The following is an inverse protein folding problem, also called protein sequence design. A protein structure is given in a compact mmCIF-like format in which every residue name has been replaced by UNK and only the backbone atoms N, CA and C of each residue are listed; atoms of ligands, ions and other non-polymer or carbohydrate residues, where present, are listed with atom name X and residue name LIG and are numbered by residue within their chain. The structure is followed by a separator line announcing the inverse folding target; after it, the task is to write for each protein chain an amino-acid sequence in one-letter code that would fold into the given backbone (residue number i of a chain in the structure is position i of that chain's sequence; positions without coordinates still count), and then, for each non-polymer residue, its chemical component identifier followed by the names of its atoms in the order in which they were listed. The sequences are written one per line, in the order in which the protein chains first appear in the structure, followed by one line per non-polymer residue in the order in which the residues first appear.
data_IF_776581416361
#
_entry.id   IF_776581416361
#
_cell.length_a   1.000
_cell.length_b   1.000
_cell.length_c   1.000
_cell.angle_alpha   90.00
_cell.angle_beta   90.00
_cell.angle_gamma   90.00
#
_symmetry.space_group_name_H-M   'P 1'
#
loop_
_entity.id
_entity.type
_entity.pdbx_description
1 polymer ?
#
# COMPACT_ATOMS: atom_id res chain seq x y z
N UNK A 1 37.13 1.63 -20.79
CA UNK A 1 36.22 2.51 -19.81
C UNK A 1 35.08 2.18 -20.03
N UNK A 2 34.18 1.57 -19.15
CA UNK A 2 32.46 1.54 -19.61
C UNK A 2 32.30 2.67 -18.35
N UNK A 3 31.53 3.50 -19.45
CA UNK A 3 30.55 4.19 -18.85
C UNK A 3 28.86 4.62 -19.12
N UNK A 4 28.09 4.76 -18.25
CA UNK A 4 27.10 5.48 -18.47
C UNK A 4 25.99 6.82 -18.71
N UNK A 5 26.49 7.50 -19.78
CA UNK A 5 26.13 8.73 -20.25
C UNK A 5 24.42 9.15 -19.71
N UNK A 6 24.83 10.40 -19.00
CA UNK A 6 23.07 10.20 -18.22
C UNK A 6 23.17 9.60 -16.73
N UNK A 7 24.32 8.99 -16.32
CA UNK A 7 23.61 7.90 -15.21
C UNK A 7 23.79 8.79 -14.03
N UNK A 8 24.54 9.58 -13.82
CA UNK A 8 24.62 10.93 -12.78
C UNK A 8 23.04 11.59 -13.09
N UNK A 9 22.04 11.88 -13.93
CA UNK A 9 21.23 12.10 -14.01
C UNK A 9 19.88 12.03 -13.67
N UNK A 10 19.99 10.33 -14.17
CA UNK A 10 19.17 9.41 -14.08
C UNK A 10 19.30 8.29 -13.09
N UNK A 11 20.04 8.37 -12.11
CA UNK A 11 20.00 7.33 -11.02
C UNK A 11 19.03 8.46 -9.70
N UNK A 12 18.99 9.61 -10.05
CA UNK A 12 17.72 10.37 -8.78
C UNK A 12 16.69 10.03 -9.13
N UNK A 13 16.13 9.45 -10.40
CA UNK A 13 15.00 9.13 -10.75
C UNK A 13 14.57 7.71 -10.67
N UNK A 14 15.21 7.05 -9.93
CA UNK A 14 15.16 5.58 -9.91
C UNK A 14 14.76 5.37 -8.06
N UNK A 15 15.15 3.99 -7.88
CA UNK A 15 14.73 3.53 -6.67
C UNK A 15 16.10 3.38 -5.91
N UNK A 16 17.25 3.81 -6.63
CA UNK A 16 18.91 3.82 -6.54
C UNK A 16 19.02 5.02 -5.51
N UNK A 17 18.67 6.03 -4.64
CA UNK A 17 18.84 7.07 -3.82
C UNK A 17 18.54 6.38 -2.30
N UNK A 18 17.14 5.46 -2.81
CA UNK A 18 16.87 4.67 -1.33
C UNK A 18 17.44 3.71 -1.01
N UNK A 19 18.14 2.82 -1.92
CA UNK A 19 19.27 2.26 -1.54
C UNK A 19 20.90 2.43 -1.30
N UNK A 20 21.02 3.54 -1.19
CA UNK A 20 22.42 4.34 -0.92
C UNK A 20 23.17 4.51 -1.79
N UNK A 21 23.03 4.48 -3.09
CA UNK A 21 23.60 4.37 -4.60
C UNK A 21 23.38 6.28 -5.05
N UNK A 22 24.31 6.67 -4.93
CA UNK A 22 24.24 8.03 -4.73
C UNK A 22 25.63 8.21 -6.30
N UNK A 23 25.19 9.57 -7.57
CA UNK A 23 26.35 10.06 -8.13
C UNK A 23 26.04 9.17 -9.40
N UNK A 24 25.42 8.32 -9.29
CA UNK A 24 25.06 7.63 -10.71
C UNK A 24 24.12 6.69 -10.77
N UNK A 25 23.96 5.35 -11.56
CA UNK A 25 23.18 4.66 -12.41
C UNK A 25 23.69 3.05 -11.92
N UNK A 26 22.69 2.19 -11.37
CA UNK A 26 23.22 0.94 -11.15
C UNK A 26 23.35 0.17 -12.39
N UNK A 27 24.25 -0.58 -12.41
CA UNK A 27 24.65 -1.32 -13.58
C UNK A 27 23.87 -3.08 -13.08
N UNK A 28 22.70 -3.46 -13.54
CA UNK A 28 22.57 -5.08 -12.85
C UNK A 28 21.73 -5.45 -14.53
N UNK A 29 22.17 -6.76 -13.36
CA UNK A 29 22.10 -8.25 -14.44
C UNK A 29 23.28 -8.99 -14.87
N UNK A 30 22.79 -10.08 -14.78
CA UNK A 30 23.73 -11.44 -14.69
C UNK A 30 23.80 -11.85 -16.29
N UNK A 31 22.44 -12.18 -16.60
CA UNK A 31 22.27 -12.87 -17.34
C UNK A 31 21.82 -11.79 -18.87
N UNK A 32 22.01 -10.44 -18.98
CA UNK A 32 22.17 -9.54 -20.16
C UNK A 32 21.27 -9.23 -20.49
N UNK A 33 19.64 -9.90 -19.87
CA UNK A 33 18.54 -9.79 -20.47
C UNK A 33 17.39 -8.78 -19.52
N UNK A 34 17.34 -8.52 -20.53
CA UNK A 34 15.94 -7.43 -19.56
C UNK A 34 14.77 -8.39 -19.96
N UNK A 35 14.39 -8.66 -18.81
CA UNK A 35 12.72 -8.73 -18.46
C UNK A 35 12.00 -8.09 -18.19
N UNK A 36 10.72 -7.60 -18.90
CA UNK A 36 9.64 -6.85 -18.38
C UNK A 36 9.44 -6.85 -16.93
N UNK A 37 8.65 -6.26 -15.95
CA UNK A 37 8.33 -6.32 -14.20
C UNK A 37 7.56 -7.53 -14.02
N UNK A 38 7.98 -8.80 -14.16
CA UNK A 38 7.28 -9.35 -13.13
C UNK A 38 6.83 -9.29 -12.68
N UNK A 39 5.40 -10.07 -11.80
CA UNK A 39 4.91 -10.18 -10.57
C UNK A 39 6.24 -10.39 -9.84
N UNK A 40 7.26 -11.22 -9.88
CA UNK A 40 7.92 -11.85 -9.27
C UNK A 40 9.05 -11.21 -9.10
N UNK A 41 9.59 -10.39 -9.74
CA UNK A 41 10.90 -9.01 -9.92
C UNK A 41 10.29 -7.70 -8.73
N UNK A 42 8.85 -7.92 -8.91
CA UNK A 42 8.43 -7.06 -7.99
C UNK A 42 8.08 -6.71 -6.25
N UNK A 43 7.98 -8.50 -6.28
CA UNK A 43 7.96 -8.80 -5.18
C UNK A 43 9.60 -8.87 -4.54
N UNK A 44 10.47 -9.17 -5.48
CA UNK A 44 11.83 -9.21 -4.82
C UNK A 44 12.43 -7.68 -4.88
N UNK A 45 11.95 -7.21 -5.19
CA UNK A 45 12.21 -5.28 -5.13
C UNK A 45 11.53 -5.10 -3.70
N UNK A 46 10.49 -5.24 -3.40
CA UNK A 46 9.91 -5.28 -2.00
C UNK A 46 10.83 -5.85 -1.06
N UNK A 47 10.99 -7.29 -1.27
CA UNK A 47 11.60 -7.83 0.03
C UNK A 47 13.24 -6.96 0.01
N UNK A 48 14.04 -6.86 -1.13
CA UNK A 48 14.77 -6.29 -0.81
C UNK A 48 15.31 -4.91 -0.31
N UNK A 49 13.91 -3.38 -0.57
CA UNK A 49 13.82 -2.45 0.27
C UNK A 49 13.49 -2.62 1.44
N UNK A 50 12.80 -4.11 2.07
CA UNK A 50 12.69 -4.32 3.57
C UNK A 50 14.32 -4.54 4.20
N UNK A 51 14.92 -5.12 3.19
CA UNK A 51 16.06 -5.53 3.89
C UNK A 51 17.25 -4.86 4.19
N UNK A 52 16.98 -3.44 3.00
CA UNK A 52 17.94 -2.02 3.04
C UNK A 52 16.97 -1.49 4.52
N UNK A 53 15.72 -1.38 4.46
CA UNK A 53 15.20 -0.69 6.14
C UNK A 53 15.80 -1.41 7.39
N UNK A 54 16.03 -2.53 7.17
CA UNK A 54 16.79 -3.16 8.51
C UNK A 54 18.34 -3.28 8.35
N UNK A 55 19.06 -2.79 7.11
CA UNK A 55 20.82 -2.74 7.23
C UNK A 55 20.42 -1.27 7.34
N UNK A 56 20.12 -0.22 7.29
CA UNK A 56 20.03 1.02 7.91
C UNK A 56 20.16 1.08 9.35
N UNK A 57 19.79 0.08 10.66
CA UNK A 57 18.74 0.06 11.39
C UNK A 57 17.89 0.30 12.01
N UNK A 58 17.46 0.65 11.08
CA UNK A 58 15.21 0.65 10.86
C UNK A 58 14.77 -0.51 11.09
N UNK A 59 13.61 -0.22 12.12
CA UNK A 59 12.86 -1.37 12.12
C UNK A 59 11.14 -0.80 11.57
N UNK A 60 10.80 0.08 11.50
CA UNK A 60 9.67 0.79 10.92
C UNK A 60 9.40 0.91 9.40
N UNK A 61 8.75 0.54 8.80
CA UNK A 61 7.95 0.67 7.53
C UNK A 61 6.95 1.50 7.39
N UNK A 62 6.81 1.91 6.09
CA UNK A 62 5.47 3.03 5.96
C UNK A 62 5.29 2.27 4.36
N UNK A 63 4.43 1.16 4.33
CA UNK A 63 3.98 0.41 3.41
C UNK A 63 2.84 1.54 2.45
N UNK A 64 2.90 1.50 1.03
CA UNK A 64 2.08 2.71 0.21
C UNK A 64 1.80 1.83 -0.74
N UNK A 65 -0.06 1.87 -1.12
CA UNK A 65 -0.24 1.47 -2.30
C UNK A 65 0.29 2.32 -3.72
N UNK A 66 1.14 3.04 -3.68
CA UNK A 66 1.76 3.45 -5.08
C UNK A 66 1.99 4.97 -4.82
N UNK A 67 2.98 5.90 -5.74
CA UNK A 67 3.36 7.26 -5.33
C UNK A 67 2.43 8.18 -4.74
N UNK A 68 1.42 8.31 -5.10
CA UNK A 68 0.58 9.53 -4.17
C UNK A 68 -0.27 9.56 -3.03
N UNK A 69 -0.23 7.71 -2.49
CA UNK A 69 -0.07 7.32 -0.96
C UNK A 69 0.98 7.89 -0.03
N UNK A 70 2.52 7.35 -0.90
CA UNK A 70 3.78 8.09 -0.12
C UNK A 70 3.67 9.10 -0.26
N UNK A 71 3.68 10.30 -1.00
CA UNK A 71 3.34 11.31 -1.24
C UNK A 71 2.46 12.37 0.43
N UNK A 72 1.22 11.84 0.40
CA UNK A 72 0.20 12.09 1.14
C UNK A 72 0.76 10.98 2.79
N UNK A 73 1.60 10.16 2.73
CA UNK A 73 1.86 9.73 3.78
C UNK A 73 3.34 10.47 4.45
N UNK A 74 4.28 10.85 3.66
CA UNK A 74 5.06 11.93 4.16
C UNK A 74 4.95 13.44 5.02
N UNK A 75 3.29 13.44 4.35
CA UNK A 75 3.09 14.78 4.86
C UNK A 75 2.41 14.64 6.53
N UNK A 76 2.05 13.50 6.94
CA UNK A 76 1.72 13.13 8.48
C UNK A 76 2.79 12.03 9.13
N UNK A 77 3.88 11.53 8.36
CA UNK A 77 4.70 10.60 8.93
C UNK A 77 5.80 11.18 9.17
N UNK A 78 6.65 11.13 9.93
CA UNK A 78 8.37 11.38 9.81
C UNK A 78 9.30 10.32 9.69
N UNK A 79 9.39 9.82 9.11
CA UNK A 79 10.40 8.74 8.65
C UNK A 79 11.33 8.45 7.77
N UNK A 80 12.86 8.11 7.70
CA UNK A 80 13.77 8.43 6.55
C UNK A 80 13.41 7.82 4.99
N UNK A 81 13.85 8.28 4.30
CA UNK A 81 13.62 7.76 2.95
C UNK A 81 13.50 6.59 2.52
N UNK A 82 14.15 5.61 2.99
CA UNK A 82 14.14 3.94 3.35
C UNK A 82 13.18 3.30 3.15
N UNK A 83 12.42 4.03 4.40
CA UNK A 83 11.59 3.37 5.45
C UNK A 83 10.45 3.06 4.21
N UNK A 84 10.07 4.13 3.40
CA UNK A 84 8.84 3.87 2.69
C UNK A 84 8.90 3.38 1.48
N UNK A 85 8.12 2.20 1.07
CA UNK A 85 7.38 1.17 0.51
C UNK A 85 6.63 1.11 -0.38
N UNK A 86 6.80 1.20 -1.46
CA UNK A 86 5.94 0.94 -2.41
C UNK A 86 5.30 -0.43 -2.95
N UNK A 87 4.43 -1.17 -1.79
CA UNK A 87 3.94 -2.19 -2.05
C UNK A 87 2.92 -2.35 -3.35
N UNK A 88 1.93 -1.67 -3.62
CA UNK A 88 1.13 -2.06 -4.83
C UNK A 88 -0.07 -3.10 -4.20
N UNK A 89 -0.29 -3.93 -5.15
CA UNK A 89 -1.25 -5.13 -4.53
C UNK A 89 -0.54 -6.01 -4.12
N UNK A 90 0.53 -5.96 -3.41
CA UNK A 90 1.38 -7.01 -3.09
C UNK A 90 1.09 -6.96 -1.42
N UNK A 91 0.48 -6.37 -0.61
CA UNK A 91 0.37 -6.51 0.54
C UNK A 91 0.59 -7.19 1.61
N UNK A 92 0.30 -8.81 1.53
CA UNK A 92 0.05 -9.61 2.20
C UNK A 92 1.10 -10.38 2.01
N UNK A 93 2.31 -10.55 0.61
CA UNK A 93 3.45 -10.66 0.70
C UNK A 93 4.38 -9.61 1.85
N UNK A 94 3.90 -8.73 1.69
CA UNK A 94 4.91 -7.40 2.40
C UNK A 94 5.21 -7.53 3.45
N UNK A 95 3.65 -7.66 4.71
CA UNK A 95 3.89 -7.88 5.33
C UNK A 95 4.27 -9.24 5.99
N UNK A 96 4.15 -10.75 5.42
CA UNK A 96 4.88 -11.52 5.27
C UNK A 96 6.77 -11.45 5.53
N UNK A 97 6.77 -10.45 4.45
CA UNK A 97 8.40 -10.27 4.43
C UNK A 97 8.72 -9.39 5.46
N UNK A 98 7.98 -8.20 6.21
CA UNK A 98 8.08 -7.55 7.35
C UNK A 98 8.00 -8.39 8.87
N UNK A 99 7.18 -9.45 8.70
CA UNK A 99 7.16 -10.31 9.72
C UNK A 99 8.73 -11.29 9.95
N UNK A 100 8.84 -11.96 8.27
CA UNK A 100 10.24 -12.40 8.52
C UNK A 100 11.38 -11.76 8.97
N UNK A 101 11.69 -10.26 8.51
CA UNK A 101 12.50 -9.60 8.83
C UNK A 101 12.54 -8.60 10.44
N UNK A 102 11.78 -9.28 11.30
CA UNK A 102 11.47 -9.05 12.50
C UNK A 102 11.45 -7.38 12.53
N UNK A 103 10.30 -6.83 11.20
CA UNK A 103 10.15 -5.26 11.31
C UNK A 103 8.58 -5.00 12.66
N UNK A 104 9.05 -4.06 13.60
CA UNK A 104 8.42 -4.00 14.50
C UNK A 104 7.30 -2.74 14.64
N UNK A 105 6.94 -2.18 13.01
CA UNK A 105 5.67 -1.64 13.19
C UNK A 105 5.72 -1.26 11.73
N UNK A 106 4.59 -1.37 11.31
CA UNK A 106 4.57 -1.28 9.50
C UNK A 106 3.19 0.11 9.55
N UNK A 107 3.15 0.75 8.82
CA UNK A 107 1.83 2.07 8.80
C UNK A 107 1.55 1.35 7.29
N UNK A 108 0.21 1.57 7.01
CA UNK A 108 -0.39 0.88 6.11
C UNK A 108 -1.32 2.07 5.77
N UNK A 109 -0.79 2.84 4.54
CA UNK A 109 -0.95 3.64 3.66
C UNK A 109 -1.49 3.79 2.33
N UNK A 110 -3.51 4.14 1.79
CA UNK A 110 -3.84 4.10 1.09
C UNK A 110 -5.14 4.28 0.48
N UNK A 111 -5.75 3.97 -0.85
CA UNK A 111 -7.42 4.48 -0.50
C UNK A 111 -7.93 3.46 -0.53
N UNK A 112 -9.06 3.98 -0.79
CA UNK A 112 -10.22 3.15 -0.97
C UNK A 112 -10.28 1.37 -1.65
N UNK A 113 -9.84 1.88 -3.28
CA UNK A 113 -9.96 1.07 -4.04
C UNK A 113 -8.90 -0.30 -3.62
N UNK A 114 -7.78 0.22 -3.04
CA UNK A 114 -7.04 -0.83 -2.80
C UNK A 114 -6.96 -1.50 -1.32
N UNK A 115 -7.91 -0.59 -0.08
CA UNK A 115 -8.30 -1.19 1.01
C UNK A 115 -9.17 -1.97 0.54
N UNK A 116 -10.20 -1.88 0.00
CA UNK A 116 -11.58 -2.59 -0.50
C UNK A 116 -10.96 -3.97 -0.74
N UNK A 117 -9.92 -4.08 -1.99
CA UNK A 117 -9.44 -5.59 -1.79
C UNK A 117 -8.44 -6.40 -1.28
N UNK A 118 -7.41 -5.27 -0.66
CA UNK A 118 -7.25 -6.15 0.60
C UNK A 118 -8.40 -6.63 2.15
N UNK A 119 -9.68 -6.02 2.55
CA UNK A 119 -10.63 -6.41 2.88
C UNK A 119 -11.34 -7.40 3.18
N UNK A 120 -11.53 -8.02 1.24
CA UNK A 120 -11.27 -8.90 0.98
C UNK A 120 -10.78 -10.11 1.29
N UNK A 121 -9.72 -10.32 1.60
CA UNK A 121 -8.73 -11.46 1.52
C UNK A 121 -7.89 -12.24 0.22
N UNK A 122 -8.19 -11.24 -0.86
CA UNK A 122 -8.08 -12.23 -2.45
C UNK A 122 -6.26 -12.29 -2.33
N UNK A 123 -6.81 -13.40 -2.05
CA UNK A 123 -4.95 -13.68 -2.32
C UNK A 123 -4.14 -13.24 -3.80
N UNK A 124 -3.35 -12.81 -4.11
CA UNK A 124 -3.21 -11.82 -5.17
C UNK A 124 -2.07 -13.50 -6.07
N UNK A 125 -3.43 -14.01 -7.08
CA UNK A 125 -2.45 -14.93 -7.99
C UNK A 125 -2.09 -14.52 -9.42
N UNK A 126 -2.19 -13.33 -9.49
CA UNK A 126 -2.27 -12.56 -10.53
C UNK A 126 -2.06 -10.18 -10.17
N UNK A 127 -1.53 -10.04 -11.04
CA UNK A 127 -1.60 -8.77 -10.62
C UNK A 127 -2.53 -7.71 -11.75
N UNK A 128 -3.17 -8.67 -12.61
CA UNK A 128 -4.06 -8.26 -13.49
C UNK A 128 -5.41 -8.31 -12.76
N UNK A 129 -6.11 -7.25 -12.08
CA UNK A 129 -7.06 -6.70 -12.45
C UNK A 129 -8.14 -7.40 -11.33
N UNK A 130 -7.81 -7.69 -10.19
CA UNK A 130 -9.19 -7.77 -9.40
C UNK A 130 -9.82 -7.02 -9.12
N UNK A 131 -11.40 -6.84 -9.47
CA UNK A 131 -12.48 -5.77 -9.40
C UNK A 131 -12.79 -5.32 -8.02
N UNK A 132 -12.96 -4.15 -7.49
CA UNK A 132 -13.64 -3.40 -6.34
C UNK A 132 -14.76 -4.24 -6.40
N UNK A 133 -14.91 -5.44 -4.83
CA UNK A 133 -16.03 -5.68 -5.03
C UNK A 133 -17.16 -4.89 -4.07
N UNK A 134 -18.01 -4.53 -5.08
CA UNK A 134 -19.15 -3.53 -4.51
C UNK A 134 -20.19 -3.73 -3.57
N UNK A 135 -20.46 -5.58 -3.85
CA UNK A 135 -21.23 -5.96 -2.86
C UNK A 135 -20.86 -6.00 -1.40
N UNK A 136 -19.62 -6.12 -1.30
CA UNK A 136 -18.67 -5.92 -0.26
C UNK A 136 -18.88 -4.51 0.45
N UNK A 137 -18.74 -3.32 -0.08
CA UNK A 137 -18.61 -2.37 0.32
C UNK A 137 -20.23 -1.68 0.69
N UNK A 138 -21.31 -1.98 -0.12
CA UNK A 138 -22.30 -2.32 0.10
C UNK A 138 -22.81 -2.96 1.77
N UNK A 139 -21.98 -3.79 1.85
CA UNK A 139 -22.45 -4.55 3.49
C UNK A 139 -21.39 -3.95 4.29
N UNK A 140 -20.77 -3.06 4.12
CA UNK A 140 -19.90 -2.38 5.41
C UNK A 140 -21.09 -1.08 5.22
N UNK A 141 -21.24 -0.31 4.19
CA UNK A 141 -22.76 0.55 4.23
C UNK A 141 -23.75 0.48 5.26
N UNK A 142 -24.12 -1.26 5.14
CA UNK A 142 -25.28 -1.69 5.81
C UNK A 142 -24.93 -1.80 7.21
N UNK A 143 -23.74 -2.17 7.66
CA UNK A 143 -23.33 -1.82 8.99
C UNK A 143 -23.42 -0.89 9.83
N UNK A 144 -22.99 0.27 8.51
CA UNK A 144 -23.15 1.63 9.21
C UNK A 144 -24.19 2.40 8.98
N UNK A 145 -25.37 2.07 9.45
CA UNK A 145 -26.89 2.02 9.27
C UNK A 145 -27.13 2.83 8.38
N UNK A 146 -26.52 2.48 7.13
CA UNK A 146 -26.68 3.51 5.66
C UNK A 146 -28.08 3.17 5.31
N UNK A 147 -29.05 3.67 4.18
CA UNK A 147 -30.15 3.95 4.05
C UNK A 147 -30.26 2.54 2.97
N UNK A 148 -31.53 2.25 2.42
CA UNK A 148 -31.59 1.00 1.47
C UNK A 148 -31.52 1.64 0.05
N UNK A 149 -31.41 2.81 -0.45
CA UNK A 149 -31.53 3.94 -1.15
C UNK A 149 -29.65 3.83 -1.48
N UNK A 150 -29.23 4.04 -0.70
CA UNK A 150 -27.60 4.38 -0.61
C UNK A 150 -27.34 3.05 -1.17
N UNK A 151 -27.22 2.06 -0.44
CA UNK A 151 -27.17 0.58 0.02
C UNK A 151 -27.13 -0.13 -1.77
N UNK A 152 -28.23 0.80 -2.12
CA UNK A 152 -28.85 0.19 -4.04
C UNK A 152 -27.53 1.18 -4.66
N UNK A 153 -27.57 2.25 -4.12
CA UNK A 153 -26.16 3.19 -4.98
C UNK A 153 -25.01 2.76 -5.53
N UNK A 154 -24.63 2.00 -3.96
CA UNK A 154 -23.36 2.00 -3.86
C UNK A 154 -23.16 0.52 -4.87
N UNK A 155 -24.18 -0.73 -5.26
CA UNK A 155 -24.05 -1.81 -5.06
C UNK A 155 -24.07 -1.82 -6.71
N UNK A 156 -24.46 -0.27 -7.36
CA UNK A 156 -24.74 0.20 -8.43
C UNK A 156 -23.21 0.59 -8.76
N UNK A 157 -22.58 1.37 -8.16
CA UNK A 157 -20.94 1.83 -8.21
C UNK A 157 -19.94 1.65 -9.19
N UNK A 158 -19.55 2.41 -10.00
CA UNK A 158 -18.68 1.93 -11.14
C UNK A 158 -16.97 1.75 -10.61
N UNK A 159 -16.51 2.38 -9.87
CA UNK A 159 -15.54 2.65 -8.90
C UNK A 159 -15.67 2.64 -7.30
N UNK A 160 -14.64 2.27 -6.38
CA UNK A 160 -14.68 2.42 -5.13
C UNK A 160 -14.46 4.16 -4.76
N UNK A 161 -14.00 5.37 -5.54
CA UNK A 161 -13.75 6.35 -5.79
C UNK A 161 -15.38 7.01 -5.84
N UNK A 162 -15.96 6.27 -6.40
CA UNK A 162 -17.94 6.68 -6.37
C UNK A 162 -17.95 6.48 -5.20
N UNK A 163 -17.94 5.11 -4.47
CA UNK A 163 -18.12 4.87 -3.04
C UNK A 163 -17.83 5.60 -2.32
N UNK A 164 -16.52 6.00 -2.31
CA UNK A 164 -16.13 7.00 -1.45
C UNK A 164 -16.75 8.43 -1.04
N UNK A 165 -17.05 9.29 -2.48
CA UNK A 165 -18.07 9.91 -2.84
C UNK A 165 -19.61 10.07 -2.54
N UNK A 166 -20.13 8.83 -2.71
CA UNK A 166 -21.70 8.50 -2.15
C UNK A 166 -21.27 8.77 -0.48
N UNK A 167 -20.30 8.24 0.15
CA UNK A 167 -20.34 7.92 1.68
C UNK A 167 -19.90 9.21 2.14
N UNK A 168 -19.13 9.78 1.70
CA UNK A 168 -18.97 11.39 2.39
C UNK A 168 -20.29 12.39 2.23
N UNK A 169 -21.04 12.29 1.04
CA UNK A 169 -22.12 12.97 0.84
C UNK A 169 -23.26 12.86 1.07
N UNK A 170 -23.80 11.64 1.63
CA UNK A 170 -24.66 11.10 2.57
C UNK A 170 -24.18 11.11 4.17
N UNK A 171 -22.62 11.20 4.47
CA UNK A 171 -22.31 11.49 5.76
C UNK A 171 -22.75 10.28 6.83
N UNK A 172 -22.10 8.95 6.20
CA UNK A 172 -22.22 7.25 6.39
C UNK A 172 -21.09 7.64 7.63
N UNK A 173 -21.38 7.33 8.81
CA UNK A 173 -20.32 7.56 9.76
C UNK A 173 -19.94 6.07 9.97
N UNK A 174 -18.60 5.82 10.48
CA UNK A 174 -18.40 4.91 10.72
C UNK A 174 -17.18 3.82 9.59
N UNK A 175 -18.02 3.70 8.25
CA UNK A 175 -17.79 3.31 7.19
C UNK A 175 -16.27 3.20 6.89
N UNK A 176 -15.51 3.86 7.11
CA UNK A 176 -14.09 4.15 6.43
C UNK A 176 -12.99 3.58 7.66
N UNK A 177 -13.89 3.70 8.74
CA UNK A 177 -13.22 2.93 10.56
C UNK A 177 -13.25 1.47 10.01
N UNK A 178 -14.82 1.11 9.37
CA UNK A 178 -14.88 -0.73 9.51
C UNK A 178 -14.03 -0.98 8.00
N UNK A 179 -14.13 -0.26 7.15
CA UNK A 179 -13.14 -0.32 6.19
C UNK A 179 -11.61 -0.99 6.63
N UNK A 180 -11.03 0.08 7.45
CA UNK A 180 -9.95 -0.03 7.95
C UNK A 180 -9.77 -1.55 8.76
N UNK A 181 -10.56 -1.66 9.88
CA UNK A 181 -10.50 -2.48 10.54
C UNK A 181 -10.47 -3.92 9.73
N UNK A 182 -11.31 -4.17 8.53
CA UNK A 182 -11.37 -5.32 8.20
C UNK A 182 -9.55 -5.48 7.22
N UNK A 183 -9.04 -4.62 6.43
CA UNK A 183 -8.11 -4.43 6.09
C UNK A 183 -6.60 -4.41 7.04
N UNK A 184 -7.27 -4.07 8.43
CA UNK A 184 -5.91 -4.40 9.48
C UNK A 184 -6.11 -5.94 9.91
N UNK A 185 -7.43 -6.53 10.24
CA UNK A 185 -7.59 -7.91 10.24
C UNK A 185 -6.98 -8.83 9.37
N UNK A 186 -6.99 -8.98 7.75
CA UNK A 186 -6.41 -9.38 6.95
C UNK A 186 -5.01 -9.41 7.11
N UNK A 187 -4.37 -8.28 6.78
CA UNK A 187 -3.07 -8.15 6.94
C UNK A 187 -2.38 -8.71 8.08
N UNK A 188 -2.71 -8.35 9.34
CA UNK A 188 -2.03 -9.29 10.58
C UNK A 188 -2.05 -10.29 10.55
N UNK A 189 -3.03 -11.33 10.14
CA UNK A 189 -3.24 -12.37 9.61
C UNK A 189 -1.96 -12.90 8.86
N UNK A 190 -1.77 -12.06 7.92
CA UNK A 190 -0.19 -12.14 6.47
C UNK A 190 0.37 -11.93 7.35
N UNK A 191 0.73 -11.51 8.56
CA UNK A 191 1.73 -11.44 9.56
C UNK A 191 2.58 -12.04 10.43
N UNK A 192 1.10 -12.95 10.58
CA UNK A 192 1.55 -14.15 11.59
C UNK A 192 1.33 -13.30 13.11
N UNK A 193 0.48 -11.94 13.21
CA UNK A 193 0.75 -10.88 14.51
C UNK A 193 2.40 -10.65 14.79
N UNK A 194 2.40 -10.72 13.85
CA UNK A 194 4.43 -10.55 14.71
C UNK A 194 4.54 -8.99 14.37
N UNK A 195 4.39 -8.32 13.39
CA UNK A 195 4.30 -7.19 12.66
C UNK A 195 2.88 -5.98 13.19
N UNK A 196 2.79 -5.28 14.37
CA UNK A 196 2.24 -4.29 14.94
C UNK A 196 1.66 -3.56 13.82
N UNK A 197 0.98 -3.49 12.72
CA UNK A 197 0.33 -2.42 12.17
C UNK A 197 -0.59 -1.41 12.44
N UNK A 198 -0.35 -0.20 11.48
CA UNK A 198 -1.72 0.87 11.45
C UNK A 198 -2.06 1.39 10.06
N UNK A 199 -3.36 0.95 9.91
CA UNK A 199 -3.78 1.27 8.82
C UNK A 199 -3.86 2.88 8.58
N UNK A 200 -3.56 3.67 7.37
CA UNK A 200 -4.17 5.17 7.46
C UNK A 200 -4.35 4.79 5.80
N UNK A 201 -6.19 5.46 6.33
CA UNK A 201 -6.70 5.59 4.72
C UNK A 201 -6.88 7.11 4.24
N UNK A 202 -6.70 7.57 2.96
CA UNK A 202 -6.45 9.04 2.61
C UNK A 202 -7.75 8.87 1.33
N UNK A 203 -8.56 10.12 1.30
CA UNK A 203 -9.14 10.61 0.32
C UNK A 203 -8.05 10.96 -0.87
N UNK A 204 -8.78 11.57 -2.05
CA UNK A 204 -8.05 12.00 -3.04
C UNK A 204 -7.11 13.31 -2.73
N UNK A 205 -7.90 14.38 -1.81
CA UNK A 205 -6.85 15.58 -1.20
C UNK A 205 -6.00 15.81 -0.30
N UNK A 206 -6.06 14.08 0.24
CA UNK A 206 -4.87 13.75 1.14
C UNK A 206 -5.16 14.09 2.26
N UNK A 207 -6.54 14.46 2.35
CA UNK A 207 -7.22 14.10 3.80
C UNK A 207 -6.93 12.80 4.32
N UNK A 208 -6.68 12.87 5.68
CA UNK A 208 -7.18 10.95 6.48
C UNK A 208 -8.41 10.77 7.01
N UNK A 209 -9.00 9.76 6.26
CA UNK A 209 -10.96 9.68 6.32
C UNK A 209 -10.75 8.87 7.62
N UNK A 210 -10.01 7.96 7.82
CA UNK A 210 -9.51 7.23 9.13
C UNK A 210 -8.31 6.64 9.30
N UNK A 211 -7.93 6.25 10.33
CA UNK A 211 -6.68 5.06 11.23
C UNK A 211 -7.26 4.28 12.06
N UNK A 212 -6.63 3.26 11.70
CA UNK A 212 -6.86 1.51 12.25
C UNK A 212 -5.63 1.12 13.04
N UNK A 213 -5.66 0.83 14.32
CA UNK A 213 -6.51 0.70 15.30
C UNK A 213 -6.13 2.64 15.72
N UNK A 214 -7.34 3.06 16.56
CA UNK A 214 -7.20 4.41 17.13
C UNK A 214 -6.49 4.63 17.97
N UNK A 215 -5.71 5.48 18.12
CA UNK A 215 -4.93 6.10 19.12
C UNK A 215 -5.79 6.47 20.39
#
# INVERSE_FOLDING_TARGET
MISVPKGKELGPKTDNPRIGIIGGISILGTSGIVMPYSTASFAAAIRQQISVVVSMGDDTVVLTTGGRSEDYARKILEFPEHSYIQMGDFSGYTLSQCAKKDIKKAYVCGFIGKFAKMATGVKQTHVKGSKVNMQFLSEIAKKCKAEQTIIKKIKNANTARNVQEIILENNIEGFFDEICSQVYKQLTNHSENKTPIEIILFDFDGNVLARYPKQ
#
